data_IF_758136783831
#
_entry.id   IF_758136783831
#
_cell.length_a   1.000
_cell.length_b   1.000
_cell.length_c   1.000
_cell.angle_alpha   90.00
_cell.angle_beta   90.00
_cell.angle_gamma   90.00
#
_symmetry.space_group_name_H-M   'P 1'
#
loop_
_entity.id
_entity.type
_entity.pdbx_description
1 polymer ?
#
# COMPACT_ATOMS: atom_id res chain seq x y z
N UNK A 1 -48.29 -42.64 45.39
CA UNK A 1 -48.87 -41.64 44.41
C UNK A 1 -48.24 -40.42 44.33
N UNK A 2 -47.81 -40.12 42.97
CA UNK A 2 -47.67 -38.86 42.42
C UNK A 2 -46.01 -38.43 42.87
N UNK A 3 -44.92 -38.15 41.72
CA UNK A 3 -43.81 -37.65 41.93
C UNK A 3 -44.02 -36.45 41.47
N UNK A 4 -43.53 -35.34 41.83
CA UNK A 4 -43.64 -34.19 41.48
C UNK A 4 -42.17 -33.56 40.48
N UNK A 5 -42.59 -33.36 39.17
CA UNK A 5 -41.47 -33.04 38.58
C UNK A 5 -41.54 -31.62 38.67
N UNK A 6 -40.26 -30.69 38.86
CA UNK A 6 -39.73 -29.57 38.68
C UNK A 6 -39.27 -29.40 37.23
N UNK A 7 -39.90 -28.63 36.29
CA UNK A 7 -39.16 -28.36 34.84
C UNK A 7 -39.59 -26.77 34.90
N UNK A 8 -37.92 -26.56 35.29
CA UNK A 8 -37.69 -25.28 35.35
C UNK A 8 -38.30 -24.59 33.82
N UNK A 9 -38.85 -23.71 33.35
CA UNK A 9 -39.22 -22.87 32.25
C UNK A 9 -38.03 -21.64 31.95
N UNK A 10 -36.93 -22.43 31.16
CA UNK A 10 -35.63 -21.49 30.54
C UNK A 10 -36.37 -20.74 29.86
N UNK A 11 -36.98 -19.08 29.51
CA UNK A 11 -37.21 -18.57 28.19
C UNK A 11 -35.74 -18.54 27.66
N UNK A 12 -35.40 -19.54 26.44
CA UNK A 12 -34.43 -19.01 25.23
C UNK A 12 -35.16 -17.78 24.68
N UNK A 13 -35.23 -16.71 24.81
CA UNK A 13 -35.26 -15.36 24.19
C UNK A 13 -34.06 -15.75 23.22
N UNK A 14 -34.30 -16.79 21.49
CA UNK A 14 -33.51 -16.55 20.48
C UNK A 14 -33.32 -15.54 19.79
N UNK A 15 -32.92 -14.27 20.44
CA UNK A 15 -32.63 -12.92 19.55
C UNK A 15 -32.13 -13.47 18.30
N UNK A 16 -32.93 -13.34 17.00
CA UNK A 16 -33.08 -13.40 15.99
C UNK A 16 -32.01 -12.54 15.61
N UNK A 17 -30.88 -12.21 15.95
CA UNK A 17 -30.00 -11.34 15.04
C UNK A 17 -29.84 -11.96 14.04
N UNK A 18 -29.81 -11.68 12.68
CA UNK A 18 -29.62 -11.89 11.29
C UNK A 18 -27.79 -12.18 11.30
N UNK A 19 -27.43 -13.32 11.24
CA UNK A 19 -25.89 -13.71 10.59
C UNK A 19 -25.22 -12.94 9.84
N UNK A 20 -25.74 -12.29 8.83
CA UNK A 20 -25.40 -11.37 7.89
C UNK A 20 -24.87 -10.30 8.59
N UNK A 21 -25.58 -9.72 9.93
CA UNK A 21 -24.81 -8.70 10.99
C UNK A 21 -23.36 -8.65 12.11
N UNK A 22 -23.24 -9.97 11.41
CA UNK A 22 -21.64 -10.11 12.39
C UNK A 22 -20.35 -9.90 11.42
N UNK A 23 -20.52 -10.04 9.75
CA UNK A 23 -19.84 -9.97 9.11
C UNK A 23 -19.19 -8.74 8.07
N UNK A 24 -20.05 -7.57 8.42
CA UNK A 24 -19.60 -6.09 8.12
C UNK A 24 -18.03 -6.07 8.63
N UNK A 25 -17.02 -6.38 8.66
CA UNK A 25 -16.23 -5.62 8.34
C UNK A 25 -16.01 -4.33 8.53
N UNK A 26 -15.75 -3.41 9.81
CA UNK A 26 -15.61 -1.77 9.97
C UNK A 26 -14.11 -1.84 8.99
N UNK A 27 -14.32 -2.07 8.12
CA UNK A 27 -12.39 -1.54 7.70
C UNK A 27 -12.70 -0.58 7.20
N UNK A 28 -11.95 0.20 8.38
CA UNK A 28 -11.48 1.45 7.66
C UNK A 28 -11.26 1.90 6.12
N UNK A 29 -11.76 2.75 5.73
CA UNK A 29 -11.40 2.80 4.28
C UNK A 29 -9.74 3.42 4.04
N UNK A 30 -9.27 2.69 3.06
CA UNK A 30 -8.23 3.27 2.99
C UNK A 30 -8.21 4.86 3.13
N UNK A 31 -7.14 5.45 3.22
CA UNK A 31 -7.52 7.16 2.89
C UNK A 31 -7.58 7.26 1.12
N UNK A 32 -7.37 6.24 0.63
CA UNK A 32 -7.47 6.23 -0.80
C UNK A 32 -8.46 5.91 -1.65
N UNK A 33 -9.54 5.35 -0.19
CA UNK A 33 -10.92 5.18 -1.24
C UNK A 33 -11.81 6.20 -1.29
N UNK A 34 -11.34 7.44 -0.18
CA UNK A 34 -12.11 9.04 -0.65
C UNK A 34 -12.18 10.17 -1.73
N UNK A 35 -11.46 9.10 -2.59
CA UNK A 35 -10.97 10.16 -3.60
C UNK A 35 -11.95 10.02 -4.96
N UNK A 36 -13.45 10.01 -4.61
CA UNK A 36 -14.57 9.85 -5.95
C UNK A 36 -15.36 11.14 -5.11
N UNK A 37 -14.75 11.95 -4.68
CA UNK A 37 -15.85 13.34 -4.76
C UNK A 37 -15.63 14.48 -6.02
N UNK A 38 -16.19 14.72 -6.30
CA UNK A 38 -16.42 16.16 -6.87
C UNK A 38 -15.50 16.87 -6.49
N UNK A 39 -14.57 17.53 -7.23
CA UNK A 39 -13.64 18.57 -6.86
C UNK A 39 -14.67 19.78 -7.73
N UNK A 40 -14.51 21.34 -6.87
CA UNK A 40 -15.49 22.38 -7.48
C UNK A 40 -14.93 23.48 -6.24
N UNK A 41 -14.98 24.58 -6.70
CA UNK A 41 -14.94 25.85 -5.48
C UNK A 41 -16.46 25.85 -4.56
N UNK A 42 -15.42 26.17 -3.65
CA UNK A 42 -16.33 25.78 -2.15
C UNK A 42 -15.93 27.00 -1.21
N UNK A 43 -16.47 26.89 -0.15
CA UNK A 43 -16.10 27.70 0.98
C UNK A 43 -16.87 27.32 2.75
N UNK A 44 -15.85 26.67 3.06
CA UNK A 44 -14.34 26.44 3.34
C UNK A 44 -14.04 26.13 2.19
N UNK A 45 -12.83 26.60 1.18
CA UNK A 45 -11.87 25.60 0.25
C UNK A 45 -12.13 23.74 0.79
N UNK A 46 -12.28 23.05 -0.33
CA UNK A 46 -11.77 21.56 -0.84
C UNK A 46 -10.27 21.97 -0.51
N UNK A 47 -9.84 20.62 0.54
CA UNK A 47 -8.67 20.19 0.70
C UNK A 47 -8.58 18.97 0.75
N UNK A 48 -7.14 18.79 -0.14
CA UNK A 48 -7.18 16.77 -0.24
C UNK A 48 -6.23 16.62 -1.10
N UNK A 49 -5.42 15.50 -1.03
CA UNK A 49 -4.75 14.87 -2.17
C UNK A 49 -4.98 14.47 -3.49
N UNK A 50 -6.20 14.31 -3.62
CA UNK A 50 -7.19 14.48 -5.27
C UNK A 50 -7.02 15.84 -5.95
N UNK A 51 -7.18 16.61 -4.95
CA UNK A 51 -6.74 18.55 -5.18
C UNK A 51 -4.87 18.14 -5.41
N UNK A 52 -4.04 17.72 -4.43
CA UNK A 52 -2.71 17.72 -5.35
C UNK A 52 -2.70 17.32 -6.68
N UNK A 53 -3.13 16.00 -6.49
CA UNK A 53 -3.17 15.39 -7.84
C UNK A 53 -3.48 15.80 -9.04
N UNK A 54 -4.58 16.33 -8.63
CA UNK A 54 -5.56 17.31 -9.64
C UNK A 54 -4.80 18.35 -10.45
N UNK A 55 -4.27 19.19 -9.12
CA UNK A 55 -3.39 20.13 -9.75
C UNK A 55 -1.72 19.75 -10.44
N UNK A 56 -0.64 18.80 -9.94
CA UNK A 56 -0.04 17.74 -10.48
C UNK A 56 -0.35 17.34 -12.21
N UNK A 57 -1.42 16.73 -12.79
CA UNK A 57 -1.83 16.78 -14.11
C UNK A 57 -2.20 17.64 -14.66
N UNK A 58 -3.45 18.80 -13.89
CA UNK A 58 -2.91 20.19 -14.98
C UNK A 58 -1.99 20.78 -15.30
N UNK A 59 -0.91 20.77 -13.85
CA UNK A 59 0.10 20.97 -14.51
C UNK A 59 1.67 20.69 -15.62
N UNK A 60 1.33 18.89 -15.72
CA UNK A 60 1.80 18.41 -16.91
C UNK A 60 1.21 18.76 -18.13
N UNK A 61 -0.13 19.09 -18.16
CA UNK A 61 -1.06 19.38 -18.88
C UNK A 61 -0.41 20.89 -19.74
N UNK A 62 0.04 21.61 -19.02
CA UNK A 62 0.41 23.16 -19.48
C UNK A 62 -1.20 23.84 -19.16
N UNK A 63 -1.93 23.27 -18.47
CA UNK A 63 -3.24 24.23 -17.67
C UNK A 63 -3.03 24.85 -16.63
N UNK A 64 -1.80 24.35 -15.79
CA UNK A 64 -1.92 24.90 -14.05
C UNK A 64 -0.07 25.55 -13.86
N UNK A 65 0.19 26.32 -13.46
CA UNK A 65 1.02 27.36 -12.96
C UNK A 65 1.59 27.38 -11.94
N UNK A 66 0.68 26.74 -10.57
CA UNK A 66 0.51 27.13 -8.84
C UNK A 66 1.57 26.37 -8.69
N UNK A 67 1.48 26.41 -7.17
CA UNK A 67 1.92 25.63 -6.25
C UNK A 67 0.88 24.02 -6.24
N UNK A 68 0.95 22.68 -6.63
CA UNK A 68 0.60 21.51 -6.12
C UNK A 68 0.24 21.52 -4.45
N UNK A 69 -0.70 22.42 -3.86
CA UNK A 69 -0.79 22.34 -2.09
C UNK A 69 -1.48 22.13 -2.21
N UNK A 70 -2.46 21.14 -2.76
CA UNK A 70 -3.83 20.54 -2.37
C UNK A 70 -5.11 21.53 -1.88
N UNK A 71 -5.09 22.55 -2.23
CA UNK A 71 -6.10 23.17 -1.97
C UNK A 71 -6.59 23.70 -3.04
N UNK A 72 -8.16 23.64 -3.55
CA UNK A 72 -9.35 24.05 -4.56
C UNK A 72 -9.44 25.82 -4.46
N UNK A 73 -8.59 26.12 -5.17
CA UNK A 73 -8.59 27.55 -5.12
C UNK A 73 -9.41 27.94 -6.41
N UNK A 74 -9.22 29.75 -6.38
CA UNK A 74 -9.79 30.00 -8.03
C UNK A 74 -8.50 29.56 -9.11
N UNK A 75 -7.59 29.78 -8.76
CA UNK A 75 -6.61 29.63 -9.78
C UNK A 75 -6.94 28.05 -10.28
N UNK A 76 -7.10 26.82 -9.39
CA UNK A 76 -7.24 25.42 -9.75
C UNK A 76 -8.61 25.41 -10.55
N UNK A 77 -9.60 26.08 -9.89
CA UNK A 77 -10.61 26.11 -10.97
C UNK A 77 -10.81 26.82 -12.48
N UNK A 78 -9.95 27.96 -12.24
CA UNK A 78 -9.77 28.46 -13.73
C UNK A 78 -8.78 27.74 -14.71
N UNK A 79 -7.77 26.60 -14.11
CA UNK A 79 -7.25 25.49 -14.59
C UNK A 79 -8.10 24.67 -15.07
N UNK A 80 -8.67 23.91 -14.61
CA UNK A 80 -9.97 22.99 -14.61
C UNK A 80 -10.53 23.75 -15.93
N UNK A 81 -11.36 25.19 -15.99
CA UNK A 81 -12.52 25.42 -16.92
C UNK A 81 -11.40 25.54 -18.13
N UNK A 82 -9.97 25.81 -18.26
CA UNK A 82 -9.07 25.91 -19.44
C UNK A 82 -9.13 24.34 -19.73
N UNK A 83 -9.25 23.52 -19.17
CA UNK A 83 -8.91 22.01 -19.60
C UNK A 83 -9.81 21.03 -20.21
N UNK A 84 -11.28 21.63 -19.25
CA UNK A 84 -12.15 21.39 -20.23
C UNK A 84 -12.80 22.08 -21.32
N UNK A 85 -12.55 23.30 -21.49
CA UNK A 85 -12.87 23.96 -23.10
C UNK A 85 -11.78 23.44 -23.84
N UNK A 86 -10.52 22.95 -23.91
CA UNK A 86 -9.99 22.37 -24.76
C UNK A 86 -10.31 21.20 -24.72
N UNK A 87 -11.02 20.66 -24.38
CA UNK A 87 -11.61 18.85 -24.64
C UNK A 87 -13.09 19.34 -24.94
N UNK A 88 -13.11 20.42 -25.18
CA UNK A 88 -15.01 20.69 -25.71
C UNK A 88 -16.12 20.02 -24.53
N UNK A 89 -15.54 19.97 -23.31
CA UNK A 89 -16.70 19.48 -22.46
C UNK A 89 -17.57 21.06 -21.61
N UNK A 90 -18.36 20.61 -20.85
CA UNK A 90 -18.96 21.76 -20.25
C UNK A 90 -18.10 22.43 -19.41
N UNK A 91 -18.22 23.92 -19.32
CA UNK A 91 -17.07 24.59 -18.60
C UNK A 91 -17.51 25.08 -17.14
N UNK A 92 -18.10 23.93 -16.74
CA UNK A 92 -18.00 24.18 -15.23
C UNK A 92 -17.36 24.79 -13.81
N UNK A 93 -15.88 24.29 -14.47
CA UNK A 93 -14.74 24.71 -13.07
C UNK A 93 -15.30 23.54 -12.27
N UNK A 94 -15.57 22.26 -12.31
CA UNK A 94 -16.14 20.95 -11.36
C UNK A 94 -15.45 20.17 -12.37
N UNK A 95 -14.22 19.55 -11.26
CA UNK A 95 -13.68 17.93 -11.70
C UNK A 95 -14.98 16.96 -11.45
N UNK A 96 -15.92 16.23 -12.36
CA UNK A 96 -16.64 15.30 -12.28
C UNK A 96 -15.71 13.52 -12.70
N UNK A 97 -16.25 13.14 -12.86
CA UNK A 97 -16.13 11.57 -13.50
C UNK A 97 -15.69 11.78 -14.94
N UNK A 98 -16.38 12.42 -15.64
CA UNK A 98 -15.84 12.70 -17.15
C UNK A 98 -14.67 13.99 -17.25
N UNK A 99 -14.47 14.53 -16.33
CA UNK A 99 -13.35 15.41 -16.47
C UNK A 99 -12.41 14.78 -15.68
N UNK A 100 -12.35 13.74 -14.95
CA UNK A 100 -11.27 12.78 -14.63
C UNK A 100 -10.97 11.74 -15.40
N UNK A 101 -12.07 11.12 -16.66
CA UNK A 101 -11.42 10.17 -17.26
C UNK A 101 -10.92 11.33 -18.40
N UNK A 102 -11.37 12.14 -18.97
CA UNK A 102 -10.10 13.15 -19.85
C UNK A 102 -9.01 13.73 -19.43
N UNK A 103 -8.28 14.10 -17.99
CA UNK A 103 -7.46 14.05 -17.64
C UNK A 103 -6.48 12.37 -17.69
N UNK A 104 -7.21 11.32 -17.85
CA UNK A 104 -6.40 10.29 -18.22
C UNK A 104 -6.42 9.96 -19.97
N UNK A 105 -7.12 10.36 -20.77
CA UNK A 105 -6.94 10.30 -21.90
C UNK A 105 -5.11 10.13 -22.84
N UNK A 106 -4.57 9.25 -23.44
CA UNK A 106 -3.43 9.10 -23.67
C UNK A 106 -2.49 8.03 -22.74
N UNK A 107 -3.31 7.28 -21.90
CA UNK A 107 -2.63 6.45 -20.86
C UNK A 107 -3.22 4.86 -21.11
N UNK A 108 -4.06 5.00 -22.40
CA UNK A 108 -5.29 3.81 -22.42
C UNK A 108 -3.72 3.03 -22.67
N UNK A 109 -3.45 2.26 -22.60
CA UNK A 109 -2.79 0.81 -22.58
C UNK A 109 -3.33 0.02 -23.71
N UNK A 110 -2.66 -0.62 -25.01
CA UNK A 110 -3.39 -1.59 -25.59
C UNK A 110 -4.07 -2.98 -24.74
N UNK A 111 -4.99 -3.51 -25.10
CA UNK A 111 -5.34 -4.63 -23.99
C UNK A 111 -4.65 -5.70 -24.56
N UNK A 112 -3.55 -5.95 -24.53
CA UNK A 112 -2.85 -6.95 -24.98
C UNK A 112 -4.05 -8.58 -25.01
N UNK A 113 -3.51 -9.09 -25.64
CA UNK A 113 -4.17 -10.55 -25.96
C UNK A 113 -3.78 -10.92 -24.87
N UNK A 114 -4.64 -11.64 -23.92
CA UNK A 114 -4.12 -12.13 -22.93
C UNK A 114 -2.70 -12.90 -22.94
N UNK A 115 -1.55 -12.13 -22.15
CA UNK A 115 -0.43 -13.01 -23.24
C UNK A 115 -0.50 -14.49 -22.10
N UNK A 116 0.29 -15.14 -22.40
CA UNK A 116 0.84 -16.74 -21.96
C UNK A 116 0.56 -16.33 -20.15
N UNK A 117 -0.33 -17.39 -19.32
CA UNK A 117 -0.35 -17.18 -17.97
C UNK A 117 1.13 -18.04 -17.61
N UNK A 118 1.64 -17.59 -16.20
CA UNK A 118 2.78 -18.22 -15.72
C UNK A 118 2.07 -19.58 -15.74
N UNK A 119 2.79 -20.75 -15.60
CA UNK A 119 2.07 -22.33 -15.67
C UNK A 119 2.62 -22.56 -13.84
N UNK A 120 3.64 -22.11 -13.11
CA UNK A 120 3.66 -22.50 -12.25
C UNK A 120 3.26 -21.45 -10.89
N UNK A 121 3.29 -21.79 -9.77
CA UNK A 121 3.33 -20.72 -8.40
C UNK A 121 3.80 -19.48 -8.46
N UNK A 122 3.45 -18.74 -8.53
CA UNK A 122 3.94 -17.33 -8.82
C UNK A 122 3.95 -16.40 -7.36
N UNK A 123 4.89 -15.54 -7.76
CA UNK A 123 5.22 -14.44 -6.24
C UNK A 123 5.12 -13.11 -7.03
N UNK A 124 5.32 -12.08 -6.80
CA UNK A 124 5.72 -10.74 -6.35
C UNK A 124 6.92 -10.14 -5.87
N UNK A 125 7.44 -9.10 -6.85
CA UNK A 125 8.36 -8.31 -6.50
C UNK A 125 8.17 -6.94 -6.78
N UNK A 126 8.07 -5.77 -6.07
CA UNK A 126 7.63 -4.74 -5.93
C UNK A 126 9.27 -3.96 -5.86
N UNK A 127 9.33 -3.40 -6.63
CA UNK A 127 10.96 -2.59 -6.78
C UNK A 127 10.54 -0.76 -6.43
N UNK A 128 10.50 -0.49 -5.42
CA UNK A 128 10.16 0.97 -5.02
C UNK A 128 11.46 2.21 -5.90
N UNK A 129 12.37 1.63 -6.05
CA UNK A 129 13.59 2.76 -7.31
C UNK A 129 13.36 2.46 -8.49
N UNK A 130 12.62 1.39 -8.64
CA UNK A 130 12.80 1.24 -10.14
C UNK A 130 11.03 1.70 -10.34
N UNK A 131 10.18 1.92 -9.40
CA UNK A 131 8.64 1.67 -9.55
C UNK A 131 8.36 0.96 -10.73
N UNK A 132 8.28 -0.84 -10.75
CA UNK A 132 8.08 -1.33 -10.95
C UNK A 132 7.56 -2.38 -10.17
N UNK A 133 6.61 -3.40 -10.62
CA UNK A 133 6.01 -4.82 -10.05
C UNK A 133 6.70 -5.75 -11.04
N UNK A 134 7.17 -6.59 -10.30
CA UNK A 134 7.42 -7.85 -11.65
C UNK A 134 6.78 -9.29 -10.68
N UNK A 135 6.16 -10.18 -11.57
CA UNK A 135 5.39 -11.00 -11.75
C UNK A 135 7.07 -12.09 -11.73
N UNK A 136 7.12 -13.03 -10.86
CA UNK A 136 8.27 -14.13 -10.88
C UNK A 136 7.71 -15.54 -11.07
N UNK A 137 8.19 -16.57 -11.83
CA UNK A 137 8.02 -17.67 -11.26
C UNK A 137 9.11 -18.14 -9.92
N UNK A 138 9.55 -18.71 -9.22
CA UNK A 138 10.53 -18.59 -8.26
C UNK A 138 11.23 -17.42 -8.15
N UNK A 139 12.47 -17.46 -8.38
CA UNK A 139 12.81 -16.26 -8.95
C UNK A 139 12.98 -15.64 -9.61
N UNK A 140 12.80 -16.38 -10.89
CA UNK A 140 12.81 -16.20 -12.04
C UNK A 140 11.83 -15.14 -12.67
N UNK A 141 12.04 -13.24 -12.85
CA UNK A 141 10.88 -12.77 -13.96
C UNK A 141 10.40 -13.36 -15.12
N UNK A 142 9.03 -13.65 -14.90
CA UNK A 142 7.82 -13.84 -15.92
C UNK A 142 7.87 -12.04 -16.71
N UNK A 143 7.36 -11.10 -15.81
CA UNK A 143 6.76 -9.74 -16.36
C UNK A 143 6.87 -8.92 -15.87
N UNK A 144 7.17 -7.85 -16.09
CA UNK A 144 7.10 -6.68 -15.29
C UNK A 144 6.17 -5.46 -15.65
N UNK A 145 5.78 -4.67 -14.58
CA UNK A 145 4.84 -3.63 -14.35
C UNK A 145 5.67 -2.39 -14.39
N UNK A 146 5.20 -1.24 -15.13
CA UNK A 146 5.50 -0.12 -14.31
C UNK A 146 4.17 0.20 -13.35
N UNK A 147 4.71 0.83 -12.01
CA UNK A 147 3.37 1.42 -11.02
C UNK A 147 3.52 2.69 -10.33
N UNK A 148 2.68 3.41 -9.93
CA UNK A 148 3.10 4.11 -8.68
C UNK A 148 3.09 3.55 -7.45
N UNK A 149 4.07 4.26 -6.50
CA UNK A 149 4.56 3.97 -5.14
C UNK A 149 3.64 5.14 -4.24
N UNK A 150 4.17 4.81 -2.86
CA UNK A 150 3.79 6.30 -2.06
C UNK A 150 5.45 7.08 -1.87
N UNK A 151 4.84 8.09 -1.72
CA UNK A 151 5.55 9.47 -1.62
C UNK A 151 5.80 8.92 0.06
N UNK A 152 6.99 10.24 -0.20
CA UNK A 152 7.98 10.00 1.03
C UNK A 152 6.83 10.53 2.54
N UNK A 153 5.44 10.93 2.59
CA UNK A 153 4.92 11.36 3.45
C UNK A 153 4.20 10.20 3.76
N UNK A 154 3.73 9.04 2.86
CA UNK A 154 2.53 8.08 3.08
C UNK A 154 3.71 6.84 2.10
N UNK A 155 4.73 6.46 2.59
CA UNK A 155 5.42 5.42 2.33
C UNK A 155 4.69 4.28 1.91
N UNK A 156 5.23 3.65 0.49
CA UNK A 156 4.77 2.09 0.45
C UNK A 156 5.65 1.18 1.66
N UNK A 157 4.97 0.23 2.15
CA UNK A 157 5.15 -0.68 3.10
C UNK A 157 6.34 -1.50 2.49
N UNK A 158 7.58 -1.65 3.08
CA UNK A 158 8.91 -1.79 2.43
C UNK A 158 8.84 -3.49 3.28
N UNK A 159 8.89 -4.76 3.29
CA UNK A 159 9.08 -5.84 3.56
C UNK A 159 8.35 -6.81 3.16
N UNK A 160 8.31 -8.01 3.27
CA UNK A 160 7.42 -9.23 3.01
C UNK A 160 6.04 -9.78 3.37
N UNK A 161 5.19 -9.44 2.25
CA UNK A 161 3.86 -9.66 2.54
C UNK A 161 2.92 -10.85 1.87
N UNK A 162 2.16 -10.86 1.90
CA UNK A 162 0.91 -12.16 1.62
C UNK A 162 -0.23 -11.24 1.17
N UNK A 163 -1.04 -11.89 -0.42
CA UNK A 163 -2.23 -11.00 -0.68
C UNK A 163 -3.25 -11.49 0.41
N UNK A 164 -4.04 -10.95 0.81
CA UNK A 164 -5.05 -11.80 2.01
C UNK A 164 -6.20 -11.14 1.21
N UNK A 165 -6.72 -10.87 0.53
CA UNK A 165 -8.13 -10.52 -0.12
C UNK A 165 -7.55 -9.62 -1.44
N UNK A 166 -9.30 -10.47 -2.33
CA UNK A 166 -8.67 -9.78 -3.81
C UNK A 166 -10.33 -9.42 -4.34
N UNK A 167 -10.73 -8.41 -4.78
CA UNK A 167 -11.51 -7.62 -5.13
C UNK A 167 -12.14 -7.30 -6.84
N UNK A 168 -12.67 -7.91 -7.18
CA UNK A 168 -13.08 -7.47 -8.82
C UNK A 168 -13.85 -5.84 -8.85
N UNK A 169 -14.42 -5.37 -7.86
CA UNK A 169 -15.20 -3.82 -7.93
C UNK A 169 -15.00 -3.43 -7.12
N UNK A 170 -13.47 -2.83 -6.31
CA UNK A 170 -13.39 -2.13 -4.62
C UNK A 170 -13.74 -0.26 -5.35
N UNK A 171 -14.14 -0.26 -6.92
CA UNK A 171 -14.89 1.01 -7.37
C UNK A 171 -13.98 2.39 -7.43
N UNK A 172 -14.10 3.30 -7.96
CA UNK A 172 -13.22 4.37 -7.69
C UNK A 172 -12.19 4.29 -8.26
N UNK A 173 -11.17 5.39 -7.15
CA UNK A 173 -10.02 5.58 -7.21
C UNK A 173 -8.96 4.30 -7.09
N UNK A 174 -9.50 3.14 -7.11
CA UNK A 174 -8.94 1.59 -6.97
C UNK A 174 -8.98 1.13 -8.20
N UNK A 175 -9.66 1.52 -9.17
CA UNK A 175 -9.69 1.41 -10.68
C UNK A 175 -10.31 -0.19 -10.51
N UNK A 176 -9.43 -1.10 -11.70
CA UNK A 176 -10.40 -2.20 -12.06
C UNK A 176 -9.93 -3.58 -10.85
N UNK A 177 -9.08 -3.81 -10.20
CA UNK A 177 -8.86 -4.39 -9.28
C UNK A 177 -8.10 -4.01 -7.64
N UNK A 178 -8.28 -4.51 -6.73
CA UNK A 178 -7.81 -4.88 -5.63
C UNK A 178 -7.51 -5.88 -5.34
N UNK A 179 -6.03 -5.86 -4.37
CA UNK A 179 -5.31 -7.17 -3.67
C UNK A 179 -4.69 -6.50 -2.69
N UNK A 180 -5.27 -6.58 -1.30
CA UNK A 180 -5.21 -6.39 0.07
C UNK A 180 -3.74 -7.12 0.70
N UNK A 181 -2.73 -5.85 1.11
CA UNK A 181 -1.62 -6.91 1.73
C UNK A 181 -1.97 -7.19 3.97
N UNK A 182 -1.41 -7.76 4.34
CA UNK A 182 -1.27 -8.49 5.45
C UNK A 182 -0.52 -7.53 6.20
N UNK A 183 -0.26 -6.07 5.80
CA UNK A 183 0.65 -5.23 6.61
C UNK A 183 -0.06 -4.92 8.14
N UNK A 184 0.42 -5.44 9.30
CA UNK A 184 -0.33 -5.07 10.27
C UNK A 184 -0.61 -3.77 10.70
N UNK A 185 -0.08 -2.50 11.01
CA UNK A 185 -0.27 -1.74 10.95
C UNK A 185 -1.15 -0.46 10.33
N UNK A 186 -2.20 -1.09 8.67
CA UNK A 186 -2.47 -0.68 8.09
C UNK A 186 -3.02 -0.78 6.58
N UNK A 187 -4.36 -0.87 5.82
CA UNK A 187 -4.68 -0.98 5.00
C UNK A 187 -3.76 -0.66 3.94
N UNK A 188 -3.21 -2.10 3.31
CA UNK A 188 -2.16 -1.70 2.15
C UNK A 188 -2.80 -2.39 0.89
N UNK A 189 -2.28 -2.33 -0.44
CA UNK A 189 -2.71 -2.92 -1.66
C UNK A 189 -2.48 -2.97 -2.67
N UNK A 190 -2.23 -3.75 -3.41
CA UNK A 190 -1.64 -3.57 -5.09
C UNK A 190 -2.96 -3.10 -5.76
N UNK A 191 -3.42 -2.40 -6.62
CA UNK A 191 -4.63 -1.64 -7.03
C UNK A 191 -4.35 -1.11 -8.30
N UNK A 192 -5.77 -1.20 -9.03
CA UNK A 192 -5.67 0.19 -10.39
C UNK A 192 -5.57 0.91 -10.25
N UNK A 193 -6.13 2.21 -11.05
CA UNK A 193 -6.36 3.64 -10.90
C UNK A 193 -6.99 4.26 -11.95
N UNK A 194 -7.71 5.25 -11.15
CA UNK A 194 -8.36 6.20 -12.28
C UNK A 194 -7.61 7.15 -12.73
N UNK A 195 -6.43 7.23 -12.45
CA UNK A 195 -5.42 8.02 -12.43
C UNK A 195 -4.00 7.75 -13.36
N UNK A 196 -4.14 7.40 -14.71
CA UNK A 196 -2.86 6.51 -14.61
C UNK A 196 -1.78 7.40 -15.20
N UNK A 197 -1.86 8.63 -15.29
CA UNK A 197 -0.68 9.63 -14.81
C UNK A 197 -0.15 9.50 -14.25
N UNK A 198 -0.19 9.03 -12.39
CA UNK A 198 0.48 8.64 -11.54
C UNK A 198 1.28 7.43 -11.65
N UNK A 199 1.17 6.58 -12.28
CA UNK A 199 2.32 5.46 -12.82
C UNK A 199 3.70 5.88 -13.70
N UNK A 200 4.39 5.68 -12.29
CA UNK A 200 6.18 6.10 -12.70
C UNK A 200 6.40 6.95 -11.88
N UNK A 201 5.51 6.86 -10.58
CA UNK A 201 5.78 8.30 -9.53
C UNK A 201 5.26 7.39 -8.28
N UNK A 202 6.13 7.99 -7.04
CA UNK A 202 6.00 8.49 -5.58
C UNK A 202 4.91 9.13 -4.83
N UNK A 203 3.54 8.83 -5.74
CA UNK A 203 2.55 10.08 -5.37
C UNK A 203 1.26 9.72 -4.67
N UNK A 204 1.18 8.02 -4.23
CA UNK A 204 0.31 7.18 -3.63
C UNK A 204 0.03 7.47 -1.96
N UNK A 205 -0.84 7.24 -1.86
CA UNK A 205 -0.92 7.40 0.04
C UNK A 205 -0.11 5.42 0.62
N UNK A 206 0.33 5.24 -0.07
CA UNK A 206 1.42 4.22 0.41
C UNK A 206 1.09 2.70 -0.40
N UNK A 207 -0.06 2.87 -1.16
CA UNK A 207 -0.68 1.55 -2.08
C UNK A 207 0.41 1.49 -3.16
N UNK A 208 0.28 0.25 -4.13
CA UNK A 208 0.88 -0.08 -5.28
C UNK A 208 -0.35 0.26 -6.31
N UNK A 209 -0.23 1.27 -7.30
CA UNK A 209 -0.87 1.70 -8.27
C UNK A 209 -0.26 0.95 -9.54
N UNK A 210 -0.96 0.82 -10.28
CA UNK A 210 -1.23 -0.09 -11.59
C UNK A 210 -2.31 0.37 -12.42
N UNK A 211 -1.29 1.03 -13.76
CA UNK A 211 -2.89 0.43 -14.74
C UNK A 211 -3.78 -0.60 -14.86
N UNK A 212 -4.64 -0.34 -15.37
CA UNK A 212 -6.25 -0.92 -15.00
C UNK A 212 -6.20 -2.02 -16.07
N UNK A 213 -5.64 -2.35 -17.01
CA UNK A 213 -4.90 -3.47 -17.86
C UNK A 213 -3.95 -4.39 -17.47
N UNK A 214 -2.81 -3.73 -16.86
CA UNK A 214 -2.09 -4.45 -16.07
C UNK A 214 -2.44 -5.15 -14.54
N UNK A 215 -3.10 -4.25 -13.96
CA UNK A 215 -3.67 -5.10 -12.64
C UNK A 215 -4.80 -6.54 -12.97
N UNK A 216 -5.80 -6.22 -13.90
CA UNK A 216 -6.79 -6.96 -14.12
C UNK A 216 -5.76 -8.53 -14.85
N UNK A 217 -4.41 -8.45 -15.38
CA UNK A 217 -3.84 -9.74 -15.84
C UNK A 217 -2.81 -9.97 -14.63
N UNK A 218 -2.73 -9.71 -13.93
CA UNK A 218 -1.87 -9.56 -12.15
C UNK A 218 -2.88 -10.27 -11.52
N UNK A 219 -3.96 -9.86 -11.34
CA UNK A 219 -4.83 -10.19 -10.57
C UNK A 219 -5.53 -11.80 -11.00
N UNK A 220 -5.54 -12.15 -12.12
CA UNK A 220 -6.13 -13.59 -12.54
C UNK A 220 -4.99 -14.60 -12.43
N UNK A 221 -3.68 -13.69 -12.50
CA UNK A 221 -2.21 -14.33 -12.31
C UNK A 221 -2.35 -15.25 -10.41
N UNK A 222 -2.73 -14.77 -9.58
CA UNK A 222 -2.00 -13.99 -8.10
C UNK A 222 -3.17 -14.77 -7.68
N UNK A 223 -3.12 -15.91 -6.23
CA UNK A 223 -3.92 -16.25 -5.62
C UNK A 223 -3.91 -15.70 -4.38
N UNK A 224 -4.90 -15.52 -3.52
CA UNK A 224 -4.67 -15.66 -1.68
C UNK A 224 -3.64 -16.05 -0.95
N UNK A 225 -2.76 -15.58 -0.49
CA UNK A 225 -1.56 -16.50 0.12
C UNK A 225 -0.07 -16.06 -0.81
N UNK A 226 -0.41 -15.40 -2.24
CA UNK A 226 0.72 -15.27 -2.73
C UNK A 226 1.59 -14.39 -2.33
N UNK A 227 2.65 -14.85 -1.95
CA UNK A 227 3.98 -13.67 -1.41
C UNK A 227 4.31 -12.20 -2.21
N UNK A 228 4.42 -11.72 -1.62
CA UNK A 228 4.98 -9.59 -2.36
C UNK A 228 5.93 -9.59 -1.63
N UNK A 229 6.96 -9.26 -1.90
CA UNK A 229 8.07 -8.73 -1.50
C UNK A 229 8.09 -7.20 -1.36
N UNK A 230 8.21 -6.17 -0.94
CA UNK A 230 8.02 -4.77 -1.00
C UNK A 230 9.77 -4.59 -0.91
N UNK A 231 10.60 -4.02 -2.06
CA UNK A 231 12.30 -3.75 -1.79
C UNK A 231 12.21 -2.25 -1.60
N UNK A 232 13.35 -1.88 -0.97
CA UNK A 232 13.79 -0.80 -1.47
C UNK A 232 15.24 -0.32 -0.36
N UNK A 233 16.23 0.58 -0.85
CA UNK A 233 17.47 0.45 -0.16
C UNK A 233 16.78 0.55 1.83
N UNK A 234 17.84 -0.15 2.24
CA UNK A 234 17.95 0.01 3.62
C UNK A 234 17.72 1.38 4.34
N UNK A 235 18.81 2.43 3.66
CA UNK A 235 18.66 4.06 4.14
C UNK A 235 17.28 4.22 4.34
N UNK A 236 16.65 3.99 2.95
CA UNK A 236 15.20 4.38 2.98
C UNK A 236 14.30 4.30 4.73
N UNK A 237 15.00 3.42 5.97
CA UNK A 237 14.46 3.40 6.57
C UNK A 237 14.79 3.07 7.79
N UNK A 238 16.25 4.15 7.71
CA UNK A 238 16.83 4.05 8.70
C UNK A 238 15.86 5.27 9.68
N UNK A 239 15.75 6.00 9.48
CA UNK A 239 14.96 7.03 9.98
C UNK A 239 13.36 6.44 10.66
N UNK A 240 13.45 5.14 10.30
CA UNK A 240 11.64 4.52 11.06
C UNK A 240 11.74 4.59 12.32
N UNK A 241 13.68 3.89 13.29
CA UNK A 241 13.65 3.64 14.75
C UNK A 241 13.92 4.95 15.53
N UNK A 242 12.82 5.20 16.19
CA UNK A 242 12.95 5.66 17.66
C UNK A 242 11.82 5.11 19.20
N UNK A 243 12.00 4.23 18.97
CA UNK A 243 11.90 3.37 20.20
C UNK A 243 12.86 1.99 20.23
N UNK A 244 12.95 1.27 21.86
CA UNK A 244 13.29 -0.06 21.64
C UNK A 244 12.51 -1.08 21.69
N UNK A 245 13.28 -2.05 20.60
CA UNK A 245 12.24 -2.63 19.83
C UNK A 245 11.73 -4.11 20.90
N UNK A 246 11.18 -4.78 21.10
CA UNK A 246 10.76 -6.25 21.82
C UNK A 246 9.91 -7.17 21.84
N UNK A 247 9.31 -8.62 21.79
CA UNK A 247 8.30 -9.49 21.56
C UNK A 247 6.98 -8.67 21.82
N UNK A 248 6.60 -8.61 20.99
CA UNK A 248 4.80 -7.64 21.05
C UNK A 248 4.70 -6.35 20.56
N UNK A 249 5.92 -5.84 19.84
CA UNK A 249 6.04 -5.13 18.50
C UNK A 249 5.57 -5.03 17.26
N UNK A 250 4.56 -4.19 16.45
CA UNK A 250 4.78 -4.59 15.32
C UNK A 250 5.38 -3.01 14.61
N UNK A 251 5.92 -2.93 13.44
CA UNK A 251 5.99 -1.45 12.71
C UNK A 251 7.16 -1.74 12.04
N UNK A 252 7.28 -0.44 10.93
CA UNK A 252 8.16 -0.42 9.81
C UNK A 252 9.55 -0.43 10.27
N UNK A 253 9.34 -0.12 11.87
CA UNK A 253 10.63 -0.01 12.74
C UNK A 253 11.53 -1.33 12.30
N UNK A 254 10.18 -2.28 12.69
CA UNK A 254 10.71 -3.96 13.16
C UNK A 254 11.07 -4.23 11.69
N UNK A 255 10.52 -4.39 10.62
CA UNK A 255 10.87 -4.47 9.68
C UNK A 255 11.99 -4.30 9.32
N UNK A 256 12.88 -3.42 9.37
CA UNK A 256 14.07 -2.43 9.26
C UNK A 256 14.93 -3.10 10.03
N UNK A 257 14.60 -3.49 11.38
CA UNK A 257 15.66 -4.88 11.89
C UNK A 257 15.48 -6.25 11.73
N UNK A 258 14.22 -6.64 11.14
CA UNK A 258 14.10 -7.90 10.23
C UNK A 258 15.14 -7.84 9.53
N UNK A 259 15.36 -6.80 8.63
CA UNK A 259 15.99 -6.57 7.60
C UNK A 259 17.57 -6.85 7.26
N UNK A 260 18.26 -5.71 8.55
CA UNK A 260 19.32 -5.67 9.02
C UNK A 260 19.81 -6.81 9.48
N UNK A 261 18.94 -7.58 10.45
CA UNK A 261 19.45 -8.96 10.49
C UNK A 261 19.76 -10.18 9.59
N UNK A 262 18.65 -9.97 8.85
CA UNK A 262 19.17 -10.64 7.85
C UNK A 262 20.20 -10.45 6.88
N UNK A 263 20.68 -9.48 6.70
CA UNK A 263 21.66 -9.07 5.76
C UNK A 263 23.27 -9.70 6.79
N UNK A 264 22.82 -9.38 7.94
CA UNK A 264 23.76 -9.65 8.92
C UNK A 264 24.01 -11.33 9.06
N UNK A 265 23.49 -11.80 8.38
CA UNK A 265 23.29 -13.35 8.99
C UNK A 265 22.53 -14.02 9.60
N UNK A 266 21.24 -13.36 10.57
CA UNK A 266 20.94 -13.83 11.28
C UNK A 266 19.34 -13.45 11.00
N UNK A 267 19.00 -14.74 10.68
CA UNK A 267 17.40 -14.94 9.97
C UNK A 267 16.71 -15.01 10.71
N UNK A 268 15.50 -13.81 10.62
CA UNK A 268 14.33 -13.88 11.32
C UNK A 268 13.32 -14.56 10.46
N UNK A 269 13.82 -15.15 9.67
CA UNK A 269 12.64 -15.82 8.44
C UNK A 269 12.09 -15.00 7.79
N UNK A 270 10.77 -13.98 8.08
CA UNK A 270 10.38 -13.18 7.36
C UNK A 270 10.21 -11.32 8.13
N UNK A 271 10.58 -11.06 6.95
CA UNK A 271 10.43 -9.54 7.29
C UNK A 271 8.99 -9.14 7.06
N UNK A 272 8.30 -9.44 8.12
CA UNK A 272 7.12 -9.26 7.95
C UNK A 272 6.30 -7.98 9.19
N UNK A 273 6.98 -7.49 9.72
CA UNK A 273 7.10 -6.05 10.67
C UNK A 273 6.53 -6.82 11.80
N UNK A 274 6.39 -8.05 12.09
CA UNK A 274 5.91 -8.65 13.45
C UNK A 274 6.97 -8.87 14.66
N UNK A 275 7.51 -8.43 15.76
CA UNK A 275 8.58 -8.78 16.63
C UNK A 275 8.08 -9.88 16.82
N UNK A 276 8.07 -11.20 16.32
CA UNK A 276 8.06 -12.15 17.59
C UNK A 276 8.71 -13.13 17.88
N UNK A 277 8.57 -14.57 18.85
CA UNK A 277 9.69 -14.83 19.31
C UNK A 277 10.81 -15.67 18.27
N UNK A 278 10.75 -15.91 17.11
CA UNK A 278 11.61 -15.71 15.60
C UNK A 278 12.45 -14.58 15.52
N UNK A 279 12.07 -13.71 15.39
CA UNK A 279 12.60 -12.05 15.83
C UNK A 279 13.52 -11.87 16.44
N UNK A 280 12.94 -12.50 18.27
CA UNK A 280 13.47 -12.18 19.02
C UNK A 280 14.93 -13.30 19.10
N UNK A 281 14.35 -14.21 18.66
CA UNK A 281 15.53 -15.48 18.44
C UNK A 281 16.99 -14.85 17.96
N UNK A 282 16.68 -14.68 16.76
CA UNK A 282 17.68 -13.75 16.30
C UNK A 282 18.70 -12.41 16.70
N UNK A 283 17.60 -11.94 17.45
CA UNK A 283 17.99 -10.61 18.30
C UNK A 283 19.35 -11.11 19.08
N UNK A 284 18.76 -12.30 19.73
CA UNK A 284 19.89 -13.09 21.06
C UNK A 284 20.78 -13.72 20.50
N UNK A 285 20.82 -14.22 19.40
CA UNK A 285 21.61 -14.50 18.74
C UNK A 285 22.61 -13.75 17.86
N UNK A 286 22.28 -12.36 18.07
CA UNK A 286 22.91 -11.53 17.24
C UNK A 286 24.03 -11.02 18.24
N UNK A 287 23.19 -10.77 19.35
CA UNK A 287 23.72 -9.93 20.66
C UNK A 287 24.82 -10.77 21.17
N UNK A 288 24.44 -12.22 21.58
CA UNK A 288 25.60 -13.26 21.58
C UNK A 288 26.89 -13.09 20.56
N UNK A 289 26.32 -13.14 19.28
CA UNK A 289 27.87 -13.41 18.34
C UNK A 289 28.55 -12.15 18.86
N UNK A 290 27.89 -11.24 18.88
CA UNK A 290 28.50 -8.94 18.90
C UNK A 290 29.20 -9.24 20.29
N UNK A 291 28.83 -9.75 21.45
CA UNK A 291 29.47 -9.34 22.72
C UNK A 291 28.49 -8.43 23.42
N UNK A 292 26.97 -8.13 22.73
CA UNK A 292 26.46 -6.74 23.46
C UNK A 292 25.42 -8.03 24.51
N UNK A 293 24.41 -7.10 25.51
CA UNK A 293 24.06 -8.18 26.38
C UNK A 293 22.89 -8.16 25.52
N UNK A 294 22.84 -9.83 26.22
CA UNK A 294 21.81 -11.00 25.22
C UNK A 294 20.19 -10.23 26.43
N UNK A 295 19.30 -9.42 25.84
CA UNK A 295 18.13 -8.81 25.53
C UNK A 295 16.76 -9.87 25.10
N UNK A 296 17.47 -9.75 23.59
CA UNK A 296 16.37 -10.00 22.88
C UNK A 296 15.49 -8.79 22.90
N UNK A 297 16.28 -7.77 22.91
CA UNK A 297 14.80 -6.54 22.77
C UNK A 297 16.22 -5.68 21.85
N UNK A 298 15.39 -4.43 21.39
CA UNK A 298 16.32 -3.98 20.33
C UNK A 298 16.86 -2.35 20.75
N UNK A 299 17.47 -2.02 21.62
CA UNK A 299 17.56 -1.04 22.13
C UNK A 299 18.80 -0.20 20.64
N UNK A 300 19.27 1.03 20.97
CA UNK A 300 19.68 2.73 20.48
C UNK A 300 21.44 1.21 19.63
N UNK A 301 21.86 1.22 21.13
CA UNK A 301 22.94 0.37 20.38
C UNK A 301 23.09 -1.13 20.04
N UNK A 302 21.90 -1.97 20.21
CA UNK A 302 21.51 -2.43 19.50
C UNK A 302 21.73 -2.51 17.96
N UNK A 303 20.92 -1.94 17.86
CA UNK A 303 20.57 -1.07 16.38
C UNK A 303 21.55 -0.74 15.93
N UNK A 304 22.42 0.71 16.57
CA UNK A 304 23.62 1.12 15.65
C UNK A 304 24.64 0.06 15.54
N UNK A 305 24.53 -0.84 16.42
CA UNK A 305 25.52 -1.81 16.06
C UNK A 305 25.63 -2.78 14.64
N UNK A 306 23.73 -3.01 14.00
CA UNK A 306 23.54 -3.83 13.47
C UNK A 306 23.80 -2.64 12.23
N UNK A 307 23.32 -1.47 11.86
CA UNK A 307 23.90 -0.37 10.82
C UNK A 307 25.02 -0.40 10.55
N UNK A 308 25.85 -0.77 11.44
CA UNK A 308 27.70 -0.61 11.68
C UNK A 308 27.87 -1.92 10.78
N UNK A 309 27.41 -3.22 10.88
CA UNK A 309 27.98 -4.46 10.62
C UNK A 309 27.45 -4.51 9.23
N UNK A 310 26.33 -3.97 8.69
CA UNK A 310 26.16 -4.18 6.85
C UNK A 310 26.37 -2.80 6.90
N UNK A 311 27.01 -2.38 6.81
CA UNK A 311 28.04 -1.16 6.25
C UNK A 311 27.02 -0.11 5.82
N UNK A 312 26.00 0.00 6.49
CA UNK A 312 24.60 1.01 6.14
C UNK A 312 25.28 2.47 5.92
N UNK A 313 25.68 3.09 6.31
CA UNK A 313 26.30 4.36 6.14
C UNK A 313 28.15 4.58 5.86
N UNK A 314 28.59 3.03 5.97
CA UNK A 314 30.41 3.66 5.35
C UNK A 314 29.83 4.15 3.66
N UNK A 315 29.98 5.50 3.00
CA UNK A 315 30.32 5.96 2.12
C UNK A 315 32.15 6.06 1.85
N UNK A 316 32.66 5.20 1.34
CA UNK A 316 34.03 5.22 0.71
C UNK A 316 34.30 7.11 1.37
N UNK A 317 35.53 6.52 1.60
CA UNK A 317 36.70 8.15 1.72
C UNK A 317 37.34 8.17 0.69
#
# INVERSE_FOLDING_TARGET
MRKIILTAFFLLIFCLIPFETLLASDKKPCPCALYNRELFETTPQMKGEDVVELQYRLKQLGFYQGSCNGIYDKNTANAVRSFQKSRKQPVTGKVDHSTWAALGEGFERPANALPEKPQGNVNILVDLEKLTLTVREGERPFKEYPIAAGKPSTPSPIGEWKIIEKDYDWGGAFGARWMGLNVPWGNYGIHGTNRPWSIGNPVSAGCIRMFNEDVVEVFEWVNVGTRVKIHAPLIWLAGSCGRTLKKGLCGQDVVYIQLLLKEAGFNPFYCDGWYGSLTEFAVRSYQLHTGLPVTGQVDEKTRLHLEEMVGLFEQDY
#
